data_IF_507080292064
#
_entry.id   IF_507080292064
#
_cell.length_a   1.000
_cell.length_b   1.000
_cell.length_c   1.000
_cell.angle_alpha   90.00
_cell.angle_beta   90.00
_cell.angle_gamma   90.00
#
_symmetry.space_group_name_H-M   'P 1'
#
loop_
_entity.id
_entity.type
_entity.pdbx_description
1 polymer ?
#
# COMPACT_ATOMS: atom_id res chain seq x y z
N UNK A 1 33.43 34.10 32.34
CA UNK A 1 34.71 34.46 33.31
C UNK A 1 35.08 34.87 31.86
N UNK A 2 36.58 35.10 32.09
CA UNK A 2 37.33 35.90 30.92
C UNK A 2 38.12 34.79 31.02
N UNK A 3 38.16 34.96 29.39
CA UNK A 3 38.92 33.52 28.57
C UNK A 3 38.97 33.75 27.43
N UNK A 4 40.77 34.84 27.29
CA UNK A 4 40.94 35.28 26.29
C UNK A 4 41.65 34.20 25.40
N UNK A 5 41.54 34.67 23.90
CA UNK A 5 42.37 33.81 23.01
C UNK A 5 43.43 33.49 23.08
N UNK A 6 44.05 32.43 23.47
CA UNK A 6 45.66 31.99 23.63
C UNK A 6 46.37 32.10 22.52
N UNK A 7 46.01 32.51 21.19
CA UNK A 7 46.49 32.85 19.88
C UNK A 7 46.81 34.32 19.79
N UNK A 8 46.67 35.06 20.72
CA UNK A 8 46.83 36.52 20.62
C UNK A 8 47.40 37.45 22.20
N UNK A 9 48.17 38.44 21.96
CA UNK A 9 48.51 38.93 23.12
C UNK A 9 47.45 39.43 24.05
N UNK A 10 47.33 39.05 24.96
CA UNK A 10 46.59 39.44 26.05
C UNK A 10 46.24 41.54 26.44
N UNK A 11 47.45 41.32 26.58
CA UNK A 11 47.13 43.06 26.42
C UNK A 11 46.23 44.30 25.57
N UNK A 12 46.61 43.16 24.57
CA UNK A 12 46.11 43.68 23.07
C UNK A 12 44.14 43.79 22.65
N UNK A 13 44.10 42.40 23.50
CA UNK A 13 42.80 41.80 23.33
C UNK A 13 41.85 43.04 24.65
N UNK A 14 42.66 42.98 25.88
CA UNK A 14 42.58 43.89 26.99
C UNK A 14 41.94 45.35 26.36
N UNK A 15 43.15 46.18 25.86
CA UNK A 15 43.23 47.20 25.17
C UNK A 15 42.07 47.56 23.80
N UNK A 16 42.04 46.73 23.73
CA UNK A 16 41.16 46.93 22.22
C UNK A 16 39.32 46.37 22.80
N UNK A 17 39.51 45.91 24.19
CA UNK A 17 37.68 45.30 24.63
C UNK A 17 37.12 44.28 23.38
N UNK A 18 37.86 43.15 23.58
CA UNK A 18 37.74 41.83 22.59
C UNK A 18 36.79 41.06 23.61
N UNK A 19 35.79 40.24 23.08
CA UNK A 19 35.47 39.04 23.37
C UNK A 19 35.99 38.39 24.26
N UNK A 20 35.81 38.16 25.53
CA UNK A 20 36.31 37.16 26.55
C UNK A 20 37.91 37.89 27.41
N UNK A 21 38.25 38.98 26.72
CA UNK A 21 39.61 39.43 26.90
C UNK A 21 39.85 39.86 28.10
N UNK A 22 38.62 40.20 28.99
CA UNK A 22 38.62 41.15 30.37
C UNK A 22 38.14 40.57 31.73
N UNK A 23 38.13 40.68 32.88
CA UNK A 23 37.01 40.55 33.53
C UNK A 23 35.80 41.24 33.83
N UNK A 24 36.39 42.99 33.64
CA UNK A 24 35.33 44.24 33.45
C UNK A 24 34.13 43.90 32.10
N UNK A 25 35.06 43.92 31.05
CA UNK A 25 34.09 43.47 30.06
C UNK A 25 33.24 42.67 30.36
N UNK A 26 33.68 41.39 30.45
CA UNK A 26 32.83 40.26 31.16
C UNK A 26 31.57 40.34 31.79
N UNK A 27 32.06 41.42 32.92
CA UNK A 27 31.07 41.58 34.03
C UNK A 27 29.69 42.84 33.14
N UNK A 28 30.41 43.91 32.74
CA UNK A 28 29.48 44.43 31.48
C UNK A 28 28.60 43.81 30.72
N UNK A 29 29.36 42.94 30.17
CA UNK A 29 28.34 42.23 29.29
C UNK A 29 27.37 41.60 29.90
N UNK A 30 27.78 40.43 31.25
CA UNK A 30 26.43 39.99 31.79
C UNK A 30 25.58 40.89 32.82
N UNK A 31 25.54 41.96 33.04
CA UNK A 31 24.99 42.74 33.08
C UNK A 31 23.98 43.21 32.54
N UNK A 32 24.57 43.73 30.79
CA UNK A 32 23.66 43.95 29.71
C UNK A 32 22.45 42.19 29.26
N UNK A 33 22.93 41.36 29.71
CA UNK A 33 22.11 39.92 29.91
C UNK A 33 21.43 40.16 30.34
N UNK A 34 21.24 40.24 32.09
CA UNK A 34 20.77 40.10 32.92
C UNK A 34 19.76 41.64 33.15
N UNK A 35 19.95 42.66 32.48
CA UNK A 35 18.95 43.76 32.35
C UNK A 35 18.19 43.63 31.00
N UNK A 36 18.63 42.91 30.00
CA UNK A 36 17.57 42.15 28.82
C UNK A 36 16.73 41.23 29.33
N UNK A 37 17.53 40.11 30.09
CA UNK A 37 16.20 39.46 30.89
C UNK A 37 15.06 39.96 31.59
N UNK A 38 15.44 40.54 32.26
CA UNK A 38 14.93 41.45 33.22
C UNK A 38 13.31 42.24 32.63
N UNK A 39 13.70 42.56 31.59
CA UNK A 39 12.83 43.37 30.55
C UNK A 39 11.86 42.59 29.71
N UNK A 40 12.16 40.96 29.18
CA UNK A 40 11.79 40.00 28.69
C UNK A 40 9.97 40.22 28.62
N UNK A 41 9.99 40.03 30.28
CA UNK A 41 8.04 39.41 30.82
C UNK A 41 8.10 40.23 32.44
N UNK A 42 7.10 40.37 32.21
CA UNK A 42 6.41 40.91 33.52
C UNK A 42 6.75 39.94 34.71
N UNK A 43 6.97 38.97 34.51
CA UNK A 43 6.48 37.73 35.35
C UNK A 43 8.27 36.85 35.05
N UNK A 44 9.34 36.97 35.72
CA UNK A 44 10.70 36.26 35.49
C UNK A 44 11.01 35.66 36.86
N UNK A 45 11.36 34.53 36.64
CA UNK A 45 12.05 33.41 37.79
C UNK A 45 13.71 33.75 37.52
N UNK A 46 14.48 33.65 38.29
CA UNK A 46 15.67 33.56 38.22
C UNK A 46 15.99 32.38 39.19
N UNK A 47 17.03 30.88 38.85
CA UNK A 47 17.21 29.96 39.21
C UNK A 47 18.59 29.62 39.37
N UNK A 48 19.11 29.24 40.51
CA UNK A 48 20.95 29.12 41.08
C UNK A 48 20.50 27.65 41.58
N UNK A 49 21.32 26.52 41.26
CA UNK A 49 21.66 25.61 41.56
C UNK A 49 22.63 25.78 43.11
N UNK A 50 21.78 25.47 44.87
CA UNK A 50 22.42 25.32 45.29
C UNK A 50 23.92 24.74 46.17
N UNK A 51 23.99 23.43 45.08
CA UNK A 51 24.69 23.00 45.27
C UNK A 51 25.39 22.29 44.08
N UNK A 52 27.09 22.31 43.94
CA UNK A 52 28.00 21.41 42.52
C UNK A 52 28.64 20.11 43.04
N UNK A 53 28.39 19.06 42.94
CA UNK A 53 29.47 18.05 43.94
C UNK A 53 28.95 18.28 45.44
N UNK A 54 30.04 18.22 46.34
CA UNK A 54 30.15 18.49 47.37
C UNK A 54 30.81 20.16 48.24
N UNK A 55 30.28 21.26 46.91
CA UNK A 55 30.41 22.68 46.99
C UNK A 55 29.11 23.49 46.93
N UNK A 56 28.44 24.22 48.25
CA UNK A 56 27.59 24.81 47.81
C UNK A 56 27.98 26.18 47.30
N UNK A 57 26.71 26.46 46.42
CA UNK A 57 26.93 27.49 45.71
C UNK A 57 25.74 28.51 46.30
N UNK A 58 26.48 29.95 45.58
CA UNK A 58 25.84 31.20 46.07
C UNK A 58 25.17 31.88 45.13
N UNK A 59 23.95 32.86 44.82
CA UNK A 59 23.67 33.28 43.58
C UNK A 59 24.35 34.00 43.20
N UNK A 60 24.13 34.39 41.97
CA UNK A 60 25.01 35.60 41.51
C UNK A 60 24.80 37.18 41.49
N UNK A 61 25.90 38.12 42.41
CA UNK A 61 25.86 39.24 42.26
C UNK A 61 24.97 39.72 41.91
N UNK A 62 24.40 39.60 39.91
CA UNK A 62 23.69 40.21 39.56
C UNK A 62 22.55 40.22 39.73
N UNK A 63 21.92 38.91 40.67
CA UNK A 63 20.57 38.72 41.40
C UNK A 63 19.88 38.26 42.49
N UNK A 64 21.10 38.77 43.09
CA UNK A 64 21.09 38.76 44.42
C UNK A 64 20.26 39.74 45.33
N UNK A 65 20.24 40.96 44.68
CA UNK A 65 18.97 41.80 45.26
C UNK A 65 17.50 41.22 44.96
N UNK A 66 16.76 40.28 44.09
CA UNK A 66 15.59 39.84 43.75
C UNK A 66 15.03 39.09 44.90
N UNK A 67 14.16 39.36 45.37
CA UNK A 67 13.55 38.64 46.45
C UNK A 67 13.58 37.02 46.07
N UNK A 68 13.87 36.10 47.26
CA UNK A 68 13.75 34.56 47.32
C UNK A 68 12.66 34.01 47.34
N UNK A 69 11.98 33.51 45.84
CA UNK A 69 10.71 32.68 46.11
C UNK A 69 10.88 31.47 46.29
N UNK A 70 10.26 30.65 46.65
CA UNK A 70 9.61 29.22 46.81
C UNK A 70 8.90 28.69 45.66
N UNK A 71 9.38 28.86 44.72
CA UNK A 71 7.80 28.18 43.29
C UNK A 71 7.31 26.88 44.20
N UNK A 72 6.10 26.93 43.62
CA UNK A 72 5.09 25.63 44.48
C UNK A 72 5.30 25.00 42.40
N UNK A 73 6.56 24.15 43.24
CA UNK A 73 7.27 22.82 42.63
C UNK A 73 5.90 21.81 42.15
N UNK A 74 5.66 21.52 40.64
CA UNK A 74 4.83 20.66 40.52
C UNK A 74 4.66 19.30 41.20
N UNK A 75 3.92 18.27 41.75
CA UNK A 75 4.02 17.06 42.61
C UNK A 75 4.86 15.82 41.52
N UNK A 76 4.90 16.31 40.60
CA UNK A 76 5.65 14.94 39.40
C UNK A 76 6.54 16.27 38.27
N UNK A 77 7.38 15.53 38.02
CA UNK A 77 8.56 15.88 37.08
C UNK A 77 7.79 15.76 35.42
N UNK A 78 6.50 15.17 35.46
CA UNK A 78 6.27 14.01 34.52
C UNK A 78 4.96 15.01 33.87
N UNK A 79 5.10 15.72 32.91
CA UNK A 79 3.96 16.51 32.81
C UNK A 79 2.84 15.61 32.16
N UNK A 80 3.33 15.08 31.51
CA UNK A 80 2.18 14.17 30.68
C UNK A 80 0.75 13.45 32.14
N UNK A 81 1.61 13.06 32.85
CA UNK A 81 0.95 12.56 33.82
C UNK A 81 -0.24 13.77 34.71
N UNK A 82 0.46 14.91 34.61
CA UNK A 82 -1.01 16.10 35.26
C UNK A 82 -1.60 16.37 33.88
N UNK A 83 -1.40 16.62 32.60
CA UNK A 83 -1.88 16.35 31.53
C UNK A 83 -2.55 15.12 31.68
N UNK A 84 -2.69 14.23 32.24
CA UNK A 84 -3.84 13.25 31.94
C UNK A 84 -4.71 13.46 33.03
N UNK A 85 -4.09 13.29 34.70
CA UNK A 85 -5.05 13.57 35.76
C UNK A 85 -5.87 14.88 35.48
N UNK A 86 -5.23 15.61 34.94
CA UNK A 86 -6.23 17.02 34.43
C UNK A 86 -7.25 16.60 33.22
N UNK A 87 -6.99 16.05 32.94
CA UNK A 87 -8.21 15.92 31.47
C UNK A 87 -9.11 15.12 31.55
N UNK A 88 -10.63 16.43 30.94
CA UNK A 88 -11.88 16.23 31.14
C UNK A 88 -12.15 14.88 30.89
N UNK A 89 -12.96 14.30 31.72
CA UNK A 89 -14.25 13.13 31.16
C UNK A 89 -14.19 13.28 29.68
N UNK A 90 -13.67 12.37 28.87
CA UNK A 90 -14.32 12.41 27.07
C UNK A 90 -15.31 11.71 27.36
N UNK A 91 -16.20 12.04 26.13
CA UNK A 91 -17.61 11.21 25.64
C UNK A 91 -16.86 10.49 24.54
N UNK A 92 -17.03 9.08 25.08
CA UNK A 92 -16.50 8.16 24.06
C UNK A 92 -18.07 7.89 23.39
N UNK A 93 -17.87 8.19 21.57
CA UNK A 93 -18.58 7.40 20.69
C UNK A 93 -18.33 6.24 20.04
N UNK A 94 -18.71 5.59 19.28
CA UNK A 94 -18.40 4.24 18.61
C UNK A 94 -18.58 5.30 17.36
N UNK A 95 -17.62 4.54 16.18
CA UNK A 95 -17.94 5.65 15.21
C UNK A 95 -17.00 4.60 14.17
N UNK A 96 -17.93 3.05 13.92
CA UNK A 96 -17.29 2.12 12.98
C UNK A 96 -18.30 2.19 11.78
N UNK A 97 -19.04 3.08 11.43
CA UNK A 97 -20.31 2.84 10.20
C UNK A 97 -20.74 4.68 10.20
N UNK A 98 -20.02 4.26 8.37
CA UNK A 98 -20.86 5.13 7.67
C UNK A 98 -22.09 5.25 7.11
N UNK A 99 -22.83 6.30 6.37
CA UNK A 99 -24.25 6.30 6.19
C UNK A 99 -24.05 4.91 4.85
N UNK A 100 -25.62 4.50 4.12
CA UNK A 100 -25.59 3.40 3.51
C UNK A 100 -25.09 4.00 1.97
N UNK A 101 -24.75 3.64 1.30
CA UNK A 101 -24.43 3.84 0.11
C UNK A 101 -25.95 4.10 -0.44
N UNK A 102 -25.91 5.25 -1.37
CA UNK A 102 -27.27 5.74 -2.04
C UNK A 102 -27.80 5.03 -2.81
N UNK A 103 -26.12 4.74 -4.00
CA UNK A 103 -26.21 4.21 -5.39
C UNK A 103 -25.89 2.81 -5.28
N UNK A 104 -26.48 1.81 -6.27
CA UNK A 104 -25.77 0.56 -6.29
C UNK A 104 -24.72 0.40 -6.64
N UNK A 105 -24.83 1.17 -7.80
CA UNK A 105 -23.44 1.26 -8.43
C UNK A 105 -22.32 2.14 -7.61
N UNK A 106 -20.94 1.30 -7.50
CA UNK A 106 -19.42 1.71 -6.88
C UNK A 106 -18.49 1.92 -7.54
N UNK A 107 -18.29 3.14 -7.83
CA UNK A 107 -16.45 3.74 -8.32
C UNK A 107 -15.65 2.90 -8.16
N UNK A 108 -15.02 2.03 -8.67
CA UNK A 108 -13.59 1.14 -7.97
C UNK A 108 -13.68 0.05 -8.44
N UNK A 109 -14.57 -0.42 -9.00
CA UNK A 109 -13.97 -2.15 -9.56
C UNK A 109 -13.81 -3.26 -8.69
N UNK A 110 -13.09 -4.21 -8.85
CA UNK A 110 -12.94 -5.46 -7.92
C UNK A 110 -12.57 -5.33 -6.90
N UNK A 111 -11.16 -3.50 -6.69
CA UNK A 111 -10.72 -2.95 -5.60
C UNK A 111 -11.93 -2.90 -4.57
N UNK A 112 -12.81 -2.71 -4.41
CA UNK A 112 -13.37 -2.49 -3.61
C UNK A 112 -13.68 -3.73 -2.83
N UNK A 113 -14.20 -4.64 -3.08
CA UNK A 113 -14.14 -6.42 -2.22
C UNK A 113 -12.68 -6.76 -1.79
N UNK A 114 -11.74 -6.19 -2.26
CA UNK A 114 -10.45 -6.49 -2.51
C UNK A 114 -9.76 -6.35 -0.96
N UNK A 115 -10.16 -4.73 -0.77
CA UNK A 115 -10.14 -3.90 0.49
C UNK A 115 -10.62 -3.72 1.69
N UNK A 116 -12.25 -4.35 0.88
CA UNK A 116 -13.20 -4.52 2.27
C UNK A 116 -12.73 -6.06 2.52
N UNK A 117 -12.23 -6.88 2.34
CA UNK A 117 -12.21 -8.14 2.48
C UNK A 117 -10.28 -7.91 3.84
N UNK A 118 -9.57 -7.39 2.94
CA UNK A 118 -7.96 -6.92 3.53
C UNK A 118 -8.69 -6.52 4.89
N UNK A 119 -9.73 -4.91 5.29
CA UNK A 119 -9.99 -4.40 6.54
C UNK A 119 -10.80 -3.17 5.96
N UNK A 120 -12.05 -3.67 6.69
CA UNK A 120 -13.47 -2.74 6.18
C UNK A 120 -13.39 -1.16 6.13
N UNK A 121 -12.58 -0.73 7.41
CA UNK A 121 -11.74 1.22 6.78
C UNK A 121 -11.10 1.38 6.04
N UNK A 122 -10.05 0.30 5.58
CA UNK A 122 -10.03 0.84 4.19
C UNK A 122 -10.38 1.25 2.99
N UNK A 123 -11.30 0.09 2.63
CA UNK A 123 -12.43 0.13 1.50
C UNK A 123 -13.09 1.30 2.28
N UNK A 124 -13.57 1.27 3.30
CA UNK A 124 -14.08 2.89 3.41
C UNK A 124 -13.70 4.06 3.07
N UNK A 125 -12.37 4.26 3.49
CA UNK A 125 -11.81 5.58 3.51
C UNK A 125 -11.05 5.35 1.48
N UNK A 126 -11.12 4.85 1.75
CA UNK A 126 -10.64 4.72 -0.07
C UNK A 126 -11.95 5.02 -1.35
N UNK A 127 -12.81 4.22 -1.11
CA UNK A 127 -13.82 4.19 -2.10
C UNK A 127 -15.04 5.09 -1.58
N UNK A 128 -15.13 5.72 -0.04
CA UNK A 128 -16.33 6.19 0.37
C UNK A 128 -15.85 7.60 0.60
N UNK A 129 -14.35 7.70 0.88
CA UNK A 129 -14.07 9.13 1.12
C UNK A 129 -12.99 9.62 0.58
N UNK A 130 -12.66 8.80 -0.90
CA UNK A 130 -11.62 9.08 -1.66
C UNK A 130 -10.35 9.42 -1.19
N UNK A 131 -10.25 8.71 -0.13
CA UNK A 131 -9.12 9.01 0.48
C UNK A 131 -7.60 7.93 0.30
N UNK A 132 -6.47 8.71 -0.39
CA UNK A 132 -5.54 8.25 -1.34
C UNK A 132 -3.68 8.58 -0.48
N UNK A 133 -3.06 7.88 -0.59
CA UNK A 133 -1.91 8.45 -0.44
C UNK A 133 -1.37 9.32 -1.39
N UNK A 134 -0.46 10.21 -1.04
CA UNK A 134 -0.09 11.72 -1.99
C UNK A 134 0.77 10.31 -3.13
N UNK A 135 0.96 10.83 -4.12
CA UNK A 135 1.70 10.46 -5.34
C UNK A 135 3.09 10.86 -4.83
N UNK A 136 4.39 10.16 -4.74
CA UNK A 136 5.24 10.40 -4.46
C UNK A 136 6.36 10.24 -5.61
N UNK A 137 7.27 10.96 -5.98
CA UNK A 137 8.27 10.93 -7.06
C UNK A 137 8.98 9.90 -7.23
N UNK A 138 9.08 8.86 -7.71
CA UNK A 138 9.84 7.54 -8.12
C UNK A 138 10.60 7.31 -9.27
N UNK A 139 11.73 6.73 -9.59
CA UNK A 139 12.95 7.18 -10.71
C UNK A 139 11.93 5.86 -11.41
N UNK A 140 12.05 6.35 -13.01
CA UNK A 140 11.20 5.61 -13.76
C UNK A 140 9.72 5.09 -13.67
N UNK A 141 8.89 4.38 -14.52
CA UNK A 141 8.47 3.61 -14.32
C UNK A 141 7.64 2.88 -13.02
N UNK A 142 6.61 2.96 -12.52
CA UNK A 142 6.15 1.92 -11.33
C UNK A 142 5.93 0.92 -11.38
N UNK A 143 5.15 -0.09 -10.99
CA UNK A 143 4.87 -1.08 -11.27
C UNK A 143 3.49 -1.45 -11.15
N UNK A 144 2.40 0.06 -11.41
CA UNK A 144 1.57 -0.30 -11.99
C UNK A 144 1.10 0.07 -13.51
N UNK A 145 2.42 0.82 -13.79
CA UNK A 145 2.52 1.33 -15.38
C UNK A 145 3.45 0.39 -16.06
N UNK A 146 4.09 -0.89 -15.35
CA UNK A 146 4.64 -1.88 -16.09
C UNK A 146 3.21 -3.02 -16.00
N UNK A 147 2.46 -3.21 -15.08
CA UNK A 147 2.12 -3.73 -15.52
C UNK A 147 0.50 -3.31 -16.52
N UNK A 148 0.39 -2.53 -16.66
CA UNK A 148 -0.36 -1.97 -17.74
C UNK A 148 -0.02 -2.17 -18.88
N UNK A 149 1.46 -1.78 -19.35
CA UNK A 149 2.18 -2.07 -20.29
C UNK A 149 2.07 -3.79 -20.72
N UNK A 150 2.45 -4.25 -19.99
CA UNK A 150 1.98 -6.04 -20.20
C UNK A 150 0.92 -6.38 -20.44
N UNK A 151 -0.32 -5.94 -20.02
CA UNK A 151 -1.71 -6.24 -20.35
C UNK A 151 -2.00 -5.67 -21.61
N UNK A 152 -2.01 -4.56 -22.14
CA UNK A 152 -1.86 -3.65 -23.18
C UNK A 152 -1.20 -4.40 -24.38
N UNK A 153 0.60 -4.97 -24.37
CA UNK A 153 1.18 -5.77 -24.51
C UNK A 153 0.24 -6.93 -25.38
N UNK A 154 -0.27 -7.68 -24.40
CA UNK A 154 -0.66 -9.00 -24.32
C UNK A 154 -2.23 -9.24 -24.85
N UNK A 155 -2.51 -8.08 -24.51
CA UNK A 155 -3.99 -7.89 -25.24
C UNK A 155 -4.04 -7.48 -26.57
N UNK A 156 -3.41 -6.37 -27.35
CA UNK A 156 -3.03 -6.81 -28.35
C UNK A 156 -2.59 -7.97 -29.46
N UNK A 157 -1.59 -8.46 -28.59
CA UNK A 157 -1.23 -9.84 -29.46
C UNK A 157 -1.81 -10.89 -29.52
N UNK A 158 -2.61 -10.95 -28.76
CA UNK A 158 -3.63 -11.76 -28.84
C UNK A 158 -4.85 -11.20 -29.94
N UNK A 159 -5.25 -10.17 -29.76
CA UNK A 159 -5.76 -9.89 -30.42
C UNK A 159 -6.00 -10.24 -32.03
N UNK A 160 -4.16 -9.93 -32.45
CA UNK A 160 -3.84 -10.58 -33.35
C UNK A 160 -3.55 -12.00 -33.85
N UNK A 161 -2.96 -12.57 -32.89
CA UNK A 161 -2.87 -14.59 -32.56
C UNK A 161 -4.26 -15.07 -32.63
N UNK A 162 -5.09 -14.83 -31.80
CA UNK A 162 -6.08 -15.46 -32.01
C UNK A 162 -6.63 -16.92 -31.58
N UNK A 163 -5.04 -17.81 -31.54
CA UNK A 163 -5.49 -19.14 -30.99
C UNK A 163 -4.00 -19.62 -30.58
N UNK A 164 -3.51 -20.86 -30.15
CA UNK A 164 -2.66 -21.62 -29.91
C UNK A 164 -2.39 -22.19 -30.95
N UNK A 165 -3.01 -22.45 -32.20
CA UNK A 165 -2.35 -22.95 -33.64
C UNK A 165 -1.70 -22.10 -34.41
N UNK A 166 -2.39 -20.71 -34.08
CA UNK A 166 -0.94 -19.86 -35.09
C UNK A 166 -0.51 -19.20 -33.91
N UNK A 167 -0.32 -19.34 -32.83
CA UNK A 167 0.68 -19.46 -32.01
C UNK A 167 2.09 -19.81 -32.14
N UNK A 168 1.53 -21.66 -32.35
CA UNK A 168 2.57 -22.72 -32.69
C UNK A 168 2.94 -22.85 -34.57
N UNK A 169 2.43 -22.02 -35.45
CA UNK A 169 2.47 -21.96 -36.59
C UNK A 169 3.78 -20.95 -36.52
N UNK A 170 3.79 -19.70 -35.74
CA UNK A 170 4.86 -18.73 -36.12
C UNK A 170 6.11 -19.18 -35.69
N UNK A 171 7.48 -19.20 -36.63
CA UNK A 171 8.62 -19.80 -36.43
C UNK A 171 8.98 -18.40 -35.04
N UNK A 172 10.20 -19.16 -34.42
CA UNK A 172 10.60 -18.68 -33.50
C UNK A 172 11.09 -16.90 -33.76
N UNK A 173 11.24 -16.49 -35.00
CA UNK A 173 12.02 -15.66 -35.39
C UNK A 173 10.78 -14.48 -35.64
N UNK A 174 10.19 -14.84 -36.04
CA UNK A 174 8.64 -14.42 -36.59
C UNK A 174 8.04 -14.08 -34.86
N UNK A 175 7.85 -15.30 -34.54
CA UNK A 175 7.42 -14.81 -32.94
C UNK A 175 7.25 -13.71 -32.30
N UNK A 176 9.39 -13.78 -32.23
CA UNK A 176 10.07 -12.77 -31.52
C UNK A 176 9.72 -11.54 -32.45
N UNK A 177 9.98 -11.17 -33.69
CA UNK A 177 9.26 -10.00 -34.35
C UNK A 177 7.79 -9.74 -34.15
N UNK A 178 6.85 -10.25 -33.98
CA UNK A 178 5.64 -10.14 -33.33
C UNK A 178 5.90 -9.75 -32.57
N UNK A 179 6.23 -9.96 -31.19
CA UNK A 179 5.97 -9.20 -30.23
C UNK A 179 7.04 -8.09 -30.29
N UNK A 180 7.55 -7.98 -30.89
CA UNK A 180 8.50 -6.50 -30.47
C UNK A 180 7.89 -5.75 -31.33
N UNK A 181 7.14 -6.08 -32.48
CA UNK A 181 6.05 -5.26 -32.80
C UNK A 181 4.69 -4.54 -32.19
N UNK A 182 4.23 -5.89 -31.49
CA UNK A 182 3.35 -5.17 -30.46
C UNK A 182 3.69 -4.54 -29.19
N UNK A 183 5.04 -4.80 -28.31
CA UNK A 183 5.61 -4.28 -27.02
C UNK A 183 6.03 -2.70 -27.98
N UNK A 184 6.74 -2.56 -28.97
CA UNK A 184 6.96 -0.86 -29.58
C UNK A 184 5.78 -0.33 -29.65
N UNK A 185 4.55 -0.66 -30.27
CA UNK A 185 3.55 0.12 -30.71
C UNK A 185 2.79 0.87 -29.15
N UNK A 186 2.95 -0.23 -28.01
CA UNK A 186 2.57 0.23 -26.92
C UNK A 186 3.06 1.13 -26.33
N UNK A 187 4.21 0.90 -26.37
CA UNK A 187 5.32 1.74 -25.67
C UNK A 187 4.92 3.40 -26.27
N UNK A 188 5.15 3.58 -27.57
CA UNK A 188 4.65 4.73 -28.41
C UNK A 188 3.54 5.22 -28.12
N UNK A 189 2.79 4.47 -28.43
CA UNK A 189 1.11 4.93 -27.90
C UNK A 189 1.18 5.23 -26.36
N UNK A 190 2.02 4.79 -25.61
CA UNK A 190 1.35 5.19 -23.56
C UNK A 190 2.36 6.34 -23.50
N UNK A 191 3.18 6.62 -23.60
CA UNK A 191 4.12 7.86 -23.13
C UNK A 191 4.61 8.67 -24.34
N UNK A 192 4.18 10.20 -23.85
CA UNK A 192 4.05 11.20 -25.04
C UNK A 192 5.50 11.10 -24.49
N UNK A 193 6.55 11.11 -25.88
CA UNK A 193 7.74 11.47 -25.81
C UNK A 193 8.09 12.76 -26.06
N UNK A 194 7.91 13.45 -24.83
CA UNK A 194 8.43 15.44 -24.97
C UNK A 194 9.81 15.21 -23.94
N UNK A 195 9.65 14.41 -22.83
CA UNK A 195 11.28 14.35 -22.12
C UNK A 195 12.21 13.22 -22.38
N UNK A 196 13.42 13.82 -22.86
CA UNK A 196 14.17 13.50 -23.15
C UNK A 196 14.61 12.17 -22.58
N UNK A 197 14.55 12.76 -21.06
CA UNK A 197 15.03 11.91 -19.37
C UNK A 197 14.23 10.35 -19.97
N UNK A 198 13.67 9.98 -20.26
CA UNK A 198 12.72 8.66 -20.50
C UNK A 198 13.18 7.82 -21.25
N UNK A 199 13.60 8.60 -22.65
CA UNK A 199 14.22 7.56 -23.64
C UNK A 199 14.90 6.55 -23.54
N UNK A 200 15.86 6.47 -22.30
CA UNK A 200 16.63 5.50 -22.33
C UNK A 200 15.62 4.57 -21.38
N UNK A 201 15.06 5.12 -20.43
CA UNK A 201 14.02 4.24 -19.85
C UNK A 201 13.12 3.23 -20.26
N UNK A 202 12.58 4.20 -21.39
CA UNK A 202 11.96 3.20 -22.23
C UNK A 202 12.14 2.20 -23.08
N UNK A 203 14.11 2.49 -23.78
CA UNK A 203 14.52 1.20 -24.52
C UNK A 203 15.08 0.19 -23.68
N UNK A 204 14.86 0.22 -22.30
CA UNK A 204 15.05 -0.95 -21.72
C UNK A 204 14.25 -1.63 -21.37
N UNK A 205 12.87 -0.67 -20.85
CA UNK A 205 11.25 -1.63 -20.76
C UNK A 205 11.19 -2.17 -21.83
N UNK A 206 11.30 -1.67 -23.30
CA UNK A 206 11.41 -2.62 -24.36
C UNK A 206 11.76 -3.69 -24.37
N UNK A 207 13.14 -4.29 -23.85
CA UNK A 207 13.77 -5.36 -24.07
C UNK A 207 13.52 -5.90 -22.79
N UNK A 208 12.92 -5.14 -21.79
CA UNK A 208 12.68 -6.55 -20.51
C UNK A 208 11.13 -6.98 -21.11
N UNK A 209 9.92 -6.43 -21.48
CA UNK A 209 8.78 -6.45 -21.81
C UNK A 209 8.49 -7.63 -23.11
N UNK A 210 9.70 -7.40 -24.03
CA UNK A 210 9.61 -8.37 -25.33
C UNK A 210 10.54 -9.89 -24.58
N UNK A 211 11.40 -9.72 -23.87
CA UNK A 211 11.85 -10.91 -23.28
C UNK A 211 10.75 -11.29 -22.28
N UNK A 212 10.05 -10.59 -21.29
CA UNK A 212 8.67 -11.05 -20.51
C UNK A 212 7.79 -11.97 -21.38
N UNK A 213 7.01 -11.46 -22.07
CA UNK A 213 6.33 -12.15 -22.82
C UNK A 213 6.63 -13.33 -23.85
N UNK A 214 7.71 -13.03 -24.42
CA UNK A 214 8.57 -14.52 -25.34
C UNK A 214 8.61 -15.68 -24.08
N UNK A 215 9.15 -15.14 -22.85
CA UNK A 215 9.35 -16.30 -21.65
C UNK A 215 7.85 -16.90 -21.38
N UNK A 216 6.84 -15.81 -21.48
CA UNK A 216 5.74 -16.33 -21.26
C UNK A 216 4.94 -17.04 -21.98
N UNK A 217 4.80 -16.71 -23.35
CA UNK A 217 4.41 -17.49 -24.54
C UNK A 217 5.24 -19.00 -24.67
N UNK A 218 6.41 -18.87 -24.58
CA UNK A 218 7.29 -20.41 -24.66
C UNK A 218 6.94 -21.21 -23.38
N UNK A 219 7.49 -20.45 -22.23
CA UNK A 219 7.29 -21.52 -21.02
C UNK A 219 5.77 -21.62 -20.90
N UNK A 220 4.71 -21.06 -21.10
CA UNK A 220 3.57 -21.34 -20.44
C UNK A 220 2.21 -21.72 -21.65
N UNK A 221 2.36 -20.78 -22.80
CA UNK A 221 1.35 -21.04 -23.62
C UNK A 221 1.66 -21.58 -24.56
N UNK A 222 2.54 -21.65 -25.40
CA UNK A 222 2.72 -22.94 -26.15
C UNK A 222 2.69 -24.59 -25.88
N UNK A 223 2.86 -24.56 -24.12
CA UNK A 223 3.04 -25.66 -23.27
C UNK A 223 0.98 -26.49 -23.06
N UNK A 224 0.26 -25.40 -23.05
CA UNK A 224 -1.30 -24.82 -22.70
C UNK A 224 -1.88 -26.18 -23.70
N UNK A 225 -3.32 -26.96 -23.71
CA UNK A 225 -4.17 -27.60 -24.61
C UNK A 225 -4.75 -26.48 -25.07
N UNK A 226 -5.50 -26.98 -26.64
CA UNK A 226 -5.17 -26.43 -27.79
C UNK A 226 -6.60 -25.40 -27.34
N UNK A 227 -6.28 -24.12 -27.84
CA UNK A 227 -7.29 -23.38 -27.39
C UNK A 227 -7.66 -21.86 -28.19
N UNK A 228 -9.13 -21.40 -28.34
CA UNK A 228 -9.29 -19.70 -28.94
C UNK A 228 -9.51 -19.00 -28.25
N UNK A 229 -9.08 -17.40 -28.27
CA UNK A 229 -9.71 -16.58 -27.46
C UNK A 229 -10.71 -15.77 -27.34
N UNK A 230 -11.74 -16.09 -27.15
CA UNK A 230 -13.51 -15.45 -26.93
C UNK A 230 -12.75 -13.88 -26.75
N UNK A 231 -12.65 -13.78 -25.95
CA UNK A 231 -12.79 -11.99 -25.38
C UNK A 231 -10.53 -11.81 -24.45
N UNK A 232 -10.97 -10.51 -24.86
CA UNK A 232 -9.68 -9.83 -24.74
C UNK A 232 -9.56 -8.35 -24.12
N UNK A 233 -9.09 -7.94 -22.96
CA UNK A 233 -9.63 -6.44 -22.17
C UNK A 233 -10.90 -6.24 -22.48
N UNK A 234 -12.34 -6.75 -22.14
CA UNK A 234 -13.52 -6.65 -21.92
C UNK A 234 -14.22 -6.29 -20.68
N UNK A 235 -15.05 -5.23 -21.19
CA UNK A 235 -16.02 -4.89 -19.72
C UNK A 235 -16.82 -6.00 -19.40
N UNK A 236 -17.51 -5.64 -18.45
CA UNK A 236 -17.99 -6.64 -17.70
C UNK A 236 -19.19 -5.76 -16.60
N UNK A 237 -20.13 -5.98 -16.28
CA UNK A 237 -21.02 -5.62 -15.01
C UNK A 237 -21.32 -6.32 -14.48
N UNK A 238 -20.86 -6.26 -13.18
CA UNK A 238 -21.22 -7.21 -12.68
C UNK A 238 -21.82 -7.07 -11.43
N UNK A 239 -22.69 -7.87 -10.64
CA UNK A 239 -24.09 -7.74 -9.53
C UNK A 239 -23.86 -8.55 -8.69
N UNK A 240 -22.91 -8.12 -7.78
CA UNK A 240 -22.70 -8.85 -6.26
C UNK A 240 -23.02 -8.64 -5.13
N UNK A 241 -24.40 -9.50 -4.83
CA UNK A 241 -25.63 -8.64 -4.18
C UNK A 241 -25.70 -7.33 -4.39
N UNK A 242 -25.75 -6.54 -3.31
CA UNK A 242 -26.58 -5.03 -3.62
C UNK A 242 -25.31 -4.03 -4.40
N UNK A 243 -24.59 -4.55 -4.32
CA UNK A 243 -23.30 -4.08 -4.73
C UNK A 243 -23.39 -4.05 -7.00
N UNK A 244 -23.09 -3.06 -7.40
CA UNK A 244 -22.85 -3.30 -8.92
C UNK A 244 -21.40 -2.80 -9.01
N UNK A 245 -20.63 -3.27 -9.74
CA UNK A 245 -19.22 -3.14 -10.13
C UNK A 245 -18.92 -2.97 -11.92
N UNK A 246 -18.23 -2.29 -12.27
CA UNK A 246 -17.85 -2.43 -13.40
C UNK A 246 -16.40 -3.50 -13.16
N UNK A 247 -15.72 -4.32 -14.37
CA UNK A 247 -14.82 -5.52 -13.98
C UNK A 247 -14.51 -5.36 -15.98
N UNK A 248 -13.16 -5.65 -15.79
CA UNK A 248 -12.25 -5.55 -16.98
C UNK A 248 -11.74 -6.92 -17.12
N UNK A 249 -12.00 -8.01 -17.64
CA UNK A 249 -11.62 -9.45 -17.61
C UNK A 249 -10.44 -9.14 -18.75
N UNK A 250 -9.63 -9.60 -18.62
CA UNK A 250 -8.53 -9.78 -19.29
C UNK A 250 -8.07 -10.28 -20.69
N UNK A 251 -8.37 -11.68 -20.42
CA UNK A 251 -8.87 -12.90 -21.46
C UNK A 251 -9.86 -14.25 -21.39
N UNK A 252 -10.66 -14.71 -22.22
CA UNK A 252 -11.22 -15.87 -21.86
C UNK A 252 -11.06 -16.51 -22.80
N UNK A 253 -10.88 -18.09 -22.62
CA UNK A 253 -9.78 -18.95 -23.73
C UNK A 253 -11.23 -20.06 -23.90
N UNK A 254 -11.71 -20.68 -24.93
CA UNK A 254 -12.18 -21.68 -25.10
C UNK A 254 -11.52 -22.98 -25.72
N UNK A 255 -11.28 -23.87 -24.66
CA UNK A 255 -10.85 -25.02 -24.89
C UNK A 255 -11.33 -25.69 -26.19
N UNK A 256 -10.50 -26.91 -26.54
CA UNK A 256 -11.02 -27.63 -27.78
C UNK A 256 -12.04 -28.70 -27.17
N UNK A 257 -12.04 -29.14 -25.96
CA UNK A 257 -13.73 -29.89 -25.15
C UNK A 257 -14.95 -29.02 -24.99
N UNK A 258 -14.57 -27.28 -25.66
CA UNK A 258 -15.78 -26.68 -25.37
C UNK A 258 -16.06 -25.58 -24.08
N UNK A 259 -15.20 -26.26 -23.06
CA UNK A 259 -15.08 -25.87 -21.67
C UNK A 259 -13.86 -24.21 -21.82
N UNK A 260 -14.35 -23.50 -20.81
CA UNK A 260 -14.02 -21.89 -20.85
C UNK A 260 -13.31 -21.76 -19.49
N UNK A 261 -12.18 -20.70 -19.45
CA UNK A 261 -11.21 -20.49 -18.73
C UNK A 261 -10.88 -19.10 -18.81
N UNK A 262 -10.47 -18.30 -17.55
CA UNK A 262 -11.11 -17.23 -17.19
C UNK A 262 -9.71 -16.85 -17.10
N UNK A 263 -8.55 -15.83 -17.51
CA UNK A 263 -7.71 -15.55 -17.04
C UNK A 263 -7.61 -13.91 -16.79
N UNK A 264 -6.33 -13.79 -15.72
CA UNK A 264 -5.97 -12.49 -15.07
C UNK A 264 -4.52 -12.42 -15.26
N UNK A 265 -3.92 -11.34 -15.71
CA UNK A 265 -2.57 -11.08 -16.20
C UNK A 265 -1.98 -10.60 -14.51
N UNK A 266 -0.86 -11.05 -14.13
CA UNK A 266 -0.41 -10.37 -12.81
C UNK A 266 1.25 -10.59 -12.78
N UNK A 267 2.08 -9.79 -12.74
CA UNK A 267 3.43 -9.51 -12.31
C UNK A 267 3.83 -9.72 -11.03
N UNK A 268 3.08 -9.76 -9.92
CA UNK A 268 2.99 -9.93 -8.93
C UNK A 268 2.86 -11.69 -7.96
N UNK A 269 3.52 -11.98 -7.06
CA UNK A 269 3.39 -13.38 -6.32
C UNK A 269 1.68 -13.18 -6.20
N UNK A 270 1.19 -14.94 -6.73
CA UNK A 270 -0.33 -15.13 -6.40
C UNK A 270 0.13 -16.78 -5.73
N UNK A 271 -0.43 -17.13 -4.65
CA UNK A 271 -1.16 -18.24 -4.08
C UNK A 271 -2.57 -18.63 -4.38
N UNK A 272 -2.61 -19.90 -4.21
CA UNK A 272 -3.96 -20.29 -4.23
C UNK A 272 -5.02 -20.40 -3.00
N UNK A 273 -3.98 -20.21 -1.57
CA UNK A 273 -4.82 -19.86 -0.64
C UNK A 273 -5.13 -18.67 -0.57
N UNK A 274 -5.43 -17.75 -1.30
CA UNK A 274 -6.04 -16.02 -1.35
C UNK A 274 -6.81 -16.40 -2.28
N UNK A 275 -7.12 -17.11 -2.74
CA UNK A 275 -8.90 -18.02 -3.41
C UNK A 275 -9.84 -18.55 -2.51
N UNK A 276 -9.38 -19.24 -1.70
CA UNK A 276 -9.68 -20.50 -1.04
C UNK A 276 -10.25 -19.89 0.59
N UNK A 277 -9.61 -18.56 1.18
CA UNK A 277 -9.71 -18.18 2.24
C UNK A 277 -11.07 -17.89 2.79
N UNK A 278 -11.77 -17.65 4.25
CA UNK A 278 -12.98 -17.37 4.79
C UNK A 278 -13.45 -15.86 4.16
N UNK A 279 -12.32 -15.01 4.16
CA UNK A 279 -11.64 -13.37 3.59
C UNK A 279 -10.94 -14.01 2.24
N UNK A 280 -11.71 -13.44 1.43
CA UNK A 280 -11.39 -13.90 -0.62
C UNK A 280 -10.27 -12.46 -0.29
N UNK A 281 -8.47 -12.53 -0.24
CA UNK A 281 -7.80 -11.47 -0.49
C UNK A 281 -7.67 -11.12 -2.07
N UNK A 282 -7.90 -12.10 -2.71
CA UNK A 282 -8.30 -11.69 -4.29
C UNK A 282 -9.26 -12.09 -4.87
N UNK A 283 -10.51 -11.05 -4.59
CA UNK A 283 -11.77 -11.60 -4.54
C UNK A 283 -11.70 -11.54 -6.31
N UNK A 284 -10.53 -10.89 -7.41
CA UNK A 284 -10.58 -10.64 -8.64
C UNK A 284 -11.34 -11.81 -9.79
N UNK A 285 -10.85 -13.11 -9.55
CA UNK A 285 -11.36 -14.40 -10.26
C UNK A 285 -12.46 -14.69 -9.56
N UNK A 286 -12.58 -14.82 -8.50
CA UNK A 286 -13.94 -15.26 -7.53
C UNK A 286 -15.15 -14.16 -8.66
N UNK A 287 -14.57 -13.19 -8.72
CA UNK A 287 -15.55 -11.97 -9.16
C UNK A 287 -15.99 -12.60 -10.53
N UNK A 288 -15.00 -12.45 -11.45
CA UNK A 288 -15.39 -13.24 -12.72
C UNK A 288 -16.08 -14.55 -12.83
N UNK A 289 -15.86 -15.04 -11.93
CA UNK A 289 -16.33 -16.87 -12.26
C UNK A 289 -17.58 -16.78 -11.50
N UNK A 290 -18.02 -15.88 -10.97
CA UNK A 290 -19.69 -15.76 -10.38
C UNK A 290 -20.16 -14.54 -11.16
N UNK A 291 -19.62 -14.22 -12.01
CA UNK A 291 -20.43 -13.09 -12.72
C UNK A 291 -20.44 -13.37 -14.19
N UNK A 292 -21.18 -12.46 -15.08
CA UNK A 292 -21.55 -12.62 -16.49
C UNK A 292 -20.72 -13.86 -17.38
N UNK A 293 -19.44 -13.55 -17.12
CA UNK A 293 -18.62 -14.17 -18.09
C UNK A 293 -18.48 -15.71 -17.35
N UNK A 294 -18.64 -15.71 -15.78
CA UNK A 294 -18.58 -16.97 -15.09
C UNK A 294 -19.64 -17.96 -15.38
N UNK A 295 -20.54 -17.84 -16.08
CA UNK A 295 -21.90 -18.60 -16.05
C UNK A 295 -21.43 -19.94 -17.15
N UNK A 296 -20.61 -19.78 -18.10
CA UNK A 296 -19.61 -21.01 -18.87
C UNK A 296 -18.47 -21.10 -18.51
N UNK A 297 -17.98 -20.62 -17.45
CA UNK A 297 -16.54 -20.87 -17.35
C UNK A 297 -16.40 -22.06 -16.25
N UNK A 298 -15.21 -22.91 -16.33
CA UNK A 298 -14.82 -23.92 -15.95
C UNK A 298 -13.54 -24.12 -15.21
N UNK A 299 -12.47 -22.94 -15.23
CA UNK A 299 -11.52 -22.49 -14.59
C UNK A 299 -11.25 -21.15 -14.34
N UNK A 300 -10.44 -20.41 -13.55
CA UNK A 300 -10.02 -19.32 -13.42
C UNK A 300 -9.09 -19.20 -12.99
N UNK A 301 -7.77 -18.50 -13.35
CA UNK A 301 -6.35 -18.72 -12.71
C UNK A 301 -5.89 -17.02 -13.19
N UNK A 302 -4.80 -16.53 -12.45
CA UNK A 302 -3.92 -15.59 -12.23
C UNK A 302 -2.60 -16.02 -13.11
N UNK A 303 -2.56 -15.75 -14.78
CA UNK A 303 -1.20 -15.63 -15.38
C UNK A 303 -0.59 -14.49 -14.80
N UNK A 304 0.67 -15.25 -13.92
CA UNK A 304 1.62 -14.71 -13.63
C UNK A 304 3.04 -14.69 -14.12
N UNK A 305 3.15 -13.53 -14.99
CA UNK A 305 4.00 -13.18 -15.88
C UNK A 305 5.23 -12.55 -15.05
N UNK A 306 6.07 -13.24 -14.89
CA UNK A 306 7.46 -12.57 -13.88
C UNK A 306 8.76 -13.59 -14.72
N UNK A 307 9.70 -12.90 -14.98
CA UNK A 307 10.79 -13.14 -15.16
C UNK A 307 11.38 -14.28 -14.36
N UNK A 308 11.58 -15.55 -15.03
CA UNK A 308 11.98 -16.80 -14.39
C UNK A 308 11.30 -17.69 -12.98
N UNK A 309 10.02 -17.38 -13.47
CA UNK A 309 8.73 -17.49 -12.27
C UNK A 309 7.27 -17.53 -13.11
N UNK A 310 7.28 -17.49 -14.54
CA UNK A 310 6.20 -17.37 -15.20
C UNK A 310 5.32 -19.03 -14.95
N UNK A 311 4.30 -18.63 -14.59
CA UNK A 311 3.19 -20.06 -14.22
C UNK A 311 1.69 -19.57 -14.13
N UNK A 312 0.93 -20.60 -13.83
CA UNK A 312 -0.59 -20.43 -13.76
C UNK A 312 -1.03 -20.51 -12.53
N UNK A 313 -1.56 -19.88 -11.58
CA UNK A 313 -2.26 -20.20 -10.52
C UNK A 313 -4.24 -19.30 -10.63
N UNK A 314 -4.52 -20.68 -9.90
CA UNK A 314 -6.06 -20.81 -9.70
C UNK A 314 -6.71 -22.35 -9.57
N UNK A 315 -7.79 -22.22 -9.79
CA UNK A 315 -8.81 -23.16 -9.30
C UNK A 315 -9.75 -23.65 -10.86
N UNK A 316 -9.80 -24.98 -11.37
CA UNK A 316 -10.47 -25.24 -12.50
C UNK A 316 -11.47 -26.53 -11.98
N UNK A 317 -12.95 -26.72 -12.36
CA UNK A 317 -13.65 -27.97 -12.26
C UNK A 317 -12.82 -29.05 -12.36
N UNK A 318 -11.90 -29.44 -13.14
CA UNK A 318 -10.98 -30.71 -12.75
C UNK A 318 -9.83 -29.87 -13.63
N UNK A 319 -8.63 -31.30 -13.30
CA UNK A 319 -7.28 -31.14 -13.23
C UNK A 319 -7.14 -31.13 -14.71
N UNK A 320 -6.33 -30.57 -15.30
CA UNK A 320 -5.71 -30.39 -16.85
C UNK A 320 -6.11 -29.63 -17.76
N UNK A 321 -7.35 -28.80 -17.16
CA UNK A 321 -7.91 -27.73 -18.06
C UNK A 321 -6.71 -26.52 -18.38
N UNK A 322 -6.00 -26.45 -16.64
CA UNK A 322 -4.78 -25.06 -17.40
C UNK A 322 -3.85 -25.73 -17.04
N UNK A 323 -2.20 -25.19 -16.63
CA UNK A 323 -1.16 -26.18 -16.99
C UNK A 323 -0.90 -26.05 -15.73
N UNK A 324 -0.90 -26.90 -14.62
CA UNK A 324 -0.49 -26.92 -13.20
C UNK A 324 -1.46 -26.28 -12.23
N UNK A 325 -2.29 -26.11 -13.02
CA UNK A 325 -3.86 -25.44 -11.75
C UNK A 325 -4.26 -27.01 -11.91
N UNK A 326 -4.84 -26.73 -10.26
CA UNK A 326 -5.39 -28.29 -9.77
C UNK A 326 -6.97 -28.05 -10.11
N UNK A 327 -7.76 -29.11 -10.13
CA UNK A 327 -9.46 -29.48 -9.98
C UNK A 327 -9.73 -28.72 -8.35
N UNK A 328 -11.08 -28.41 -8.29
CA UNK A 328 -11.71 -27.78 -6.95
C UNK A 328 -11.40 -29.06 -6.14
N UNK A 329 -11.66 -30.58 -6.37
CA UNK A 329 -11.32 -31.87 -6.20
C UNK A 329 -10.15 -31.89 -5.38
N UNK A 330 -9.01 -31.22 -5.65
CA UNK A 330 -7.18 -31.83 -5.42
C UNK A 330 -7.41 -30.41 -4.22
N UNK A 331 -7.95 -29.34 -4.01
CA UNK A 331 -8.05 -28.32 -2.80
C UNK A 331 -8.26 -28.97 -1.46
N UNK A 332 -7.61 -29.74 -0.36
CA UNK A 332 -7.78 -29.51 0.47
C UNK A 332 -8.74 -28.69 1.64
N UNK A 333 -8.45 -27.60 1.14
CA UNK A 333 -9.26 -26.05 2.56
C UNK A 333 -10.80 -26.26 2.13
N UNK A 334 -10.81 -26.58 0.32
CA UNK A 334 -12.17 -26.34 -0.32
C UNK A 334 -13.19 -27.63 0.27
N UNK A 335 -12.78 -28.77 0.71
CA UNK A 335 -13.45 -30.08 1.37
C UNK A 335 -13.53 -29.87 2.78
N UNK A 336 -12.63 -29.39 3.61
CA UNK A 336 -12.94 -28.83 4.87
C UNK A 336 -13.71 -27.82 5.07
N UNK A 337 -14.41 -26.92 3.79
CA UNK A 337 -15.09 -26.20 4.03
C UNK A 337 -16.47 -26.84 3.62
N UNK A 338 -16.41 -28.07 3.13
CA UNK A 338 -17.76 -28.66 2.36
C UNK A 338 -18.02 -28.11 0.90
N UNK A 339 -16.86 -27.67 -0.07
CA UNK A 339 -17.11 -27.33 -0.96
C UNK A 339 -15.91 -28.92 -1.91
N UNK A 340 -16.81 -29.70 -2.57
CA UNK A 340 -16.47 -30.74 -3.15
C UNK A 340 -16.46 -30.78 -5.24
N UNK A 341 -17.29 -29.46 -5.86
CA UNK A 341 -17.31 -29.37 -7.12
C UNK A 341 -17.55 -27.96 -7.56
N UNK A 342 -17.40 -27.93 -8.77
CA UNK A 342 -17.28 -26.34 -9.70
C UNK A 342 -18.76 -25.48 -8.70
N UNK A 343 -19.84 -26.15 -8.86
CA UNK A 343 -20.77 -25.42 -8.95
C UNK A 343 -21.03 -25.39 -7.33
N UNK A 344 -20.73 -25.72 -6.18
CA UNK A 344 -20.50 -25.78 -4.66
C UNK A 344 -19.04 -24.36 -4.68
N UNK A 345 -18.49 -24.32 -5.32
CA UNK A 345 -17.23 -23.29 -4.70
C UNK A 345 -17.79 -21.70 -5.50
N UNK A 346 -18.42 -21.95 -6.53
CA UNK A 346 -19.34 -20.60 -7.46
C UNK A 346 -20.16 -20.12 -6.34
N UNK A 347 -20.78 -21.17 -5.71
CA UNK A 347 -21.97 -21.24 -4.86
C UNK A 347 -21.20 -20.30 -3.29
N UNK A 348 -20.16 -21.13 -2.88
CA UNK A 348 -19.32 -20.37 -2.05
C UNK A 348 -18.66 -19.01 -1.75
N UNK A 349 -18.43 -18.87 -3.56
CA UNK A 349 -17.51 -17.13 -3.29
C UNK A 349 -18.78 -16.09 -3.80
N UNK A 350 -20.32 -16.61 -4.06
CA UNK A 350 -21.09 -15.94 -4.40
C UNK A 350 -21.96 -15.52 -2.76
N UNK A 351 -21.65 -16.36 -1.83
CA UNK A 351 -21.94 -15.75 -0.39
C UNK A 351 -20.85 -14.93 -0.37
N UNK A 352 -19.48 -15.13 -0.32
CA UNK A 352 -18.69 -14.57 0.95
C UNK A 352 -18.51 -12.81 0.11
N UNK A 353 -18.44 -13.24 -1.33
CA UNK A 353 -18.92 -11.88 -2.10
C UNK A 353 -19.83 -10.71 -1.85
N UNK A 354 -20.78 -11.43 -1.56
CA UNK A 354 -22.12 -11.09 -1.48
C UNK A 354 -22.21 -10.27 0.15
N UNK A 355 -21.73 -11.38 0.67
CA UNK A 355 -21.44 -10.56 2.12
C UNK A 355 -20.31 -9.09 2.30
N UNK A 356 -18.75 -9.30 1.64
CA UNK A 356 -18.43 -8.11 1.64
C UNK A 356 -18.85 -7.11 0.93
N UNK A 357 -19.92 -6.91 -0.13
CA UNK A 357 -20.56 -5.98 -0.87
C UNK A 357 -21.76 -5.55 -0.08
N UNK A 358 -22.55 -6.27 1.09
CA UNK A 358 -23.53 -5.69 1.89
C UNK A 358 -23.03 -5.20 2.78
N UNK A 359 -21.78 -5.60 3.37
CA UNK A 359 -21.02 -4.65 4.25
C UNK A 359 -20.47 -3.41 4.00
N UNK A 360 -20.18 -3.04 2.87
CA UNK A 360 -19.27 -2.53 2.08
C UNK A 360 -20.95 -1.49 1.61
N UNK A 361 -21.98 -1.81 1.31
CA UNK A 361 -22.83 -1.03 1.07
C UNK A 361 -23.57 -0.32 2.17
N UNK A 362 -23.43 -1.02 3.56
CA UNK A 362 -23.94 -0.75 4.91
C UNK A 362 -23.13 0.44 5.37
N UNK A 363 -22.52 0.62 4.81
CA UNK A 363 -21.21 1.36 5.12
C UNK A 363 -20.18 1.10 6.89
N UNK A 364 -19.94 -0.14 6.55
CA UNK A 364 -18.87 -1.05 7.58
C UNK A 364 -17.76 -0.42 7.65
N UNK A 365 -17.03 0.01 8.28
CA UNK A 365 -15.86 0.79 8.82
C UNK A 365 -14.80 0.36 9.65
N UNK A 366 -15.03 -0.80 10.02
CA UNK A 366 -14.26 -1.53 11.23
C UNK A 366 -12.76 -1.44 10.93
N UNK A 367 -12.04 -0.94 12.23
CA UNK A 367 -10.43 -1.21 11.63
C UNK A 367 -10.15 -2.75 11.87
N UNK A 368 -10.58 -3.93 11.40
CA UNK A 368 -10.58 -5.03 11.19
C UNK A 368 -9.66 -5.76 10.28
N UNK A 369 -8.08 -5.53 10.24
CA UNK A 369 -7.26 -6.04 9.24
C UNK A 369 -7.27 -7.58 9.32
N UNK A 370 -7.34 -8.57 8.17
CA UNK A 370 -7.46 -9.92 8.01
C UNK A 370 -6.03 -10.59 9.25
N UNK A 371 -5.14 -10.12 9.18
CA UNK A 371 -4.17 -9.88 9.44
C UNK A 371 -2.91 -8.56 9.51
N UNK A 372 -2.18 -8.22 9.90
CA UNK A 372 -1.07 -7.06 9.90
C UNK A 372 0.12 -7.22 8.84
N UNK A 373 0.44 -8.36 8.55
CA UNK A 373 1.26 -8.87 7.97
C UNK A 373 0.63 -8.70 6.81
N UNK A 374 -0.61 -9.19 6.45
CA UNK A 374 -1.21 -9.26 4.78
C UNK A 374 -1.98 -7.63 4.37
N UNK A 375 -2.73 -7.42 5.80
CA UNK A 375 -3.77 -6.16 5.11
C UNK A 375 -2.72 -4.51 5.59
N UNK A 376 -1.86 -4.34 6.83
CA UNK A 376 -1.60 -3.71 7.63
C UNK A 376 0.22 -3.03 6.93
N UNK A 377 0.83 -3.82 6.60
CA UNK A 377 2.53 -3.74 6.29
C UNK A 377 2.39 -2.94 5.15
N UNK A 378 1.73 -2.88 4.15
CA UNK A 378 1.73 -2.03 2.76
C UNK A 378 0.16 -0.65 2.68
N UNK A 379 -0.28 -0.79 3.82
CA UNK A 379 -1.73 0.41 4.01
C UNK A 379 -0.88 1.65 4.38
N UNK A 380 -1.51 2.24 3.13
CA UNK A 380 -1.45 3.90 3.37
C UNK A 380 -2.07 4.52 4.64
N UNK A 381 -2.64 3.87 5.18
CA UNK A 381 -4.25 4.72 6.53
C UNK A 381 -3.41 4.00 7.76
N UNK A 382 -2.07 3.50 7.74
CA UNK A 382 -1.79 2.95 9.12
C UNK A 382 -1.92 5.11 10.29
N UNK A 383 -1.47 5.99 9.58
CA UNK A 383 -1.48 7.12 10.64
C UNK A 383 -3.25 7.15 10.28
N UNK A 384 -3.97 7.35 10.03
CA UNK A 384 -5.54 7.50 10.03
C UNK A 384 -6.15 6.23 10.75
N UNK A 385 -5.96 5.26 10.52
CA UNK A 385 -6.41 4.11 11.44
C UNK A 385 -5.85 3.98 13.01
N UNK A 386 -4.84 4.86 13.38
CA UNK A 386 -4.00 4.54 14.25
C UNK A 386 -3.83 2.74 15.29
N UNK A 387 -3.88 2.17 14.16
CA UNK A 387 -4.23 1.10 14.70
C UNK A 387 -2.66 0.34 15.21
N UNK A 388 -1.71 0.97 15.22
CA UNK A 388 -0.27 0.65 15.94
C UNK A 388 -0.28 1.46 17.45
N UNK A 389 -1.17 2.46 17.21
CA UNK A 389 -1.12 2.87 19.08
C UNK A 389 -2.42 2.16 19.82
N UNK A 390 -3.38 1.47 19.23
CA UNK A 390 -4.12 0.49 20.03
C UNK A 390 -3.15 -0.60 20.48
N UNK A 391 -2.43 -1.18 19.48
CA UNK A 391 -2.01 -2.30 20.17
C UNK A 391 -0.31 -2.22 20.63
N UNK A 392 0.13 -0.83 21.14
CA UNK A 392 0.98 -0.80 22.01
C UNK A 392 0.64 -0.33 23.47
N UNK A 393 -0.91 -0.35 23.07
CA UNK A 393 -1.87 0.03 24.54
C UNK A 393 -2.02 -1.21 24.90
N UNK A 394 -2.06 -2.23 24.31
CA UNK A 394 -2.87 -3.63 24.34
C UNK A 394 -1.72 -4.27 25.17
N UNK A 395 -0.46 -4.14 24.81
CA UNK A 395 0.42 -5.73 24.79
C UNK A 395 0.51 -6.28 23.56
N UNK A 396 1.67 -6.90 23.81
CA UNK A 396 1.73 -8.23 22.35
C UNK A 396 0.83 -8.92 22.41
N UNK A 397 0.04 -9.50 21.66
CA UNK A 397 -0.68 -10.96 21.63
C UNK A 397 -2.10 -10.50 21.80
N UNK A 398 -3.11 -8.90 21.45
CA UNK A 398 -4.81 -9.72 21.49
C UNK A 398 -5.11 -8.12 20.01
N UNK A 399 -5.55 -9.36 18.91
CA UNK A 399 -6.57 -8.65 18.35
C UNK A 399 -7.99 -9.18 19.06
#
# INVERSE_FOLDING_TARGET
PANPNPFLPVDLQIRHQMPHAGADRELDFARQVIRRLKAASPDIIFSYPLREGDCELRPSPLIAGLEEVSPEVPVSWAPQQQIQASAPRLLEQEDFRGPVLASDLAEGGTGILKDQALCPFRAFVHYRLRGRELDQAQPGLDAMERGSLLHRVLESFWGEVKDQARLLGLKDEERVELVEKHVNRTIDESIEVSDRSLIAVLELERIRLKGLVCEWLRDIEENRVPFTVLEVEKKHAEELGPLKIETVIDRVDQLEDGSRVILDYKTGESTPDSLLGERLLEPQLPIYAVGEAGKEADGVAFAQVRRGGCKMVGISREAGLLPKVKGVQEHKPLQQLGVDNWPQLLEFWRQQLGRLATDYVNGVADVDPVSYEKACQYCDLAGLCRINEAQAECGEGRL
#
